data_IF_441811528876
#
_entry.id   IF_441811528876
#
_cell.length_a   1.000
_cell.length_b   1.000
_cell.length_c   1.000
_cell.angle_alpha   90.00
_cell.angle_beta   90.00
_cell.angle_gamma   90.00
#
_symmetry.space_group_name_H-M   'P 1'
#
loop_
_entity.id
_entity.type
_entity.pdbx_description
1 polymer ?
#
# COMPACT_ATOMS: atom_id res chain seq x y z
N UNK A 1 -10.14 3.39 11.49
CA UNK A 1 -9.98 3.95 12.30
C UNK A 1 -9.38 3.27 13.63
N UNK A 2 -10.43 2.18 13.94
CA UNK A 2 -10.30 1.66 14.92
C UNK A 2 -9.02 0.66 15.30
N UNK A 3 -8.64 0.07 14.36
CA UNK A 3 -6.69 -0.58 13.84
C UNK A 3 -6.13 0.56 14.86
N UNK A 4 -5.64 1.67 14.75
CA UNK A 4 -4.81 2.54 14.58
C UNK A 4 -4.39 2.89 15.94
N UNK A 5 -5.49 3.02 17.09
CA UNK A 5 -5.22 3.42 17.95
C UNK A 5 -4.72 2.78 18.93
N UNK A 6 -5.11 1.08 19.18
CA UNK A 6 -4.28 0.05 19.97
C UNK A 6 -3.10 -0.26 19.74
N UNK A 7 -2.77 0.21 18.39
CA UNK A 7 -0.99 -0.62 18.16
C UNK A 7 -0.19 0.54 18.03
N UNK A 8 -0.26 2.38 18.82
CA UNK A 8 0.55 3.61 19.16
C UNK A 8 0.94 3.30 20.10
N UNK A 9 -0.05 2.62 21.10
CA UNK A 9 0.36 2.86 22.96
C UNK A 9 1.31 1.77 22.96
N UNK A 10 1.52 0.63 22.11
CA UNK A 10 2.09 -0.83 22.68
C UNK A 10 3.49 -0.56 22.32
N UNK A 11 3.60 0.02 20.58
CA UNK A 11 4.79 -0.13 20.08
C UNK A 11 5.76 1.04 20.24
N UNK A 12 5.09 2.27 20.53
CA UNK A 12 5.39 3.39 20.76
C UNK A 12 6.61 3.72 22.05
N UNK A 13 6.86 2.83 22.46
CA UNK A 13 7.98 2.56 23.86
C UNK A 13 9.12 1.48 23.29
N UNK A 14 9.02 1.06 22.71
CA UNK A 14 10.05 0.51 21.72
C UNK A 14 11.15 1.55 21.42
N UNK A 15 12.50 1.63 21.83
CA UNK A 15 13.58 2.48 21.91
C UNK A 15 14.50 2.70 20.32
N UNK A 16 14.23 1.90 19.48
CA UNK A 16 14.82 1.61 18.90
C UNK A 16 13.96 1.38 17.01
N UNK A 17 12.60 2.19 17.47
CA UNK A 17 11.43 1.66 16.53
C UNK A 17 10.73 2.95 16.04
N UNK A 18 10.80 3.43 15.06
CA UNK A 18 9.80 4.86 14.54
C UNK A 18 8.80 4.02 13.86
N UNK A 19 7.44 4.50 14.78
CA UNK A 19 6.03 3.60 15.11
C UNK A 19 5.36 4.56 13.06
N UNK A 20 5.72 5.77 13.25
CA UNK A 20 6.03 6.26 12.29
C UNK A 20 5.81 5.78 10.02
N UNK A 21 7.20 5.00 11.04
CA UNK A 21 8.03 4.15 9.21
C UNK A 21 6.73 2.87 9.42
N UNK A 22 5.81 2.55 9.94
CA UNK A 22 5.41 1.23 10.08
C UNK A 22 3.51 1.80 8.96
N UNK A 23 3.33 2.76 9.37
CA UNK A 23 2.58 3.94 8.19
C UNK A 23 2.60 3.98 6.97
N UNK A 24 2.64 2.79 5.71
CA UNK A 24 3.02 2.69 4.55
C UNK A 24 1.62 3.55 3.93
N UNK A 25 2.11 4.09 2.86
CA UNK A 25 1.15 4.45 1.33
C UNK A 25 -0.01 3.55 1.30
N UNK A 26 -0.98 3.82 0.71
CA UNK A 26 -1.87 2.97 0.38
C UNK A 26 -2.55 2.66 -0.81
N UNK A 27 -2.58 2.47 -1.76
CA UNK A 27 -3.11 2.49 -3.34
C UNK A 27 -4.45 2.56 -2.95
N UNK A 28 -4.96 1.72 -2.30
CA UNK A 28 -6.77 1.05 -2.41
C UNK A 28 -7.35 1.94 -1.13
N UNK A 29 -7.00 2.02 0.14
CA UNK A 29 -7.79 2.81 0.58
C UNK A 29 -7.64 3.99 0.96
N UNK A 30 -6.28 4.86 0.54
CA UNK A 30 -6.13 6.31 0.27
C UNK A 30 -6.13 6.73 -0.80
N UNK A 31 -5.74 6.34 -1.81
CA UNK A 31 -6.53 6.63 -3.27
C UNK A 31 -7.46 6.49 -3.86
N UNK A 32 -7.84 5.00 -4.09
CA UNK A 32 -9.15 4.91 -4.74
C UNK A 32 -10.12 4.67 -3.90
N UNK A 33 -10.49 4.29 -2.57
CA UNK A 33 -11.44 3.95 -1.70
C UNK A 33 -11.39 5.86 -0.70
N UNK A 34 -9.96 6.71 -1.10
CA UNK A 34 -9.72 7.68 -0.42
C UNK A 34 -10.72 8.49 -1.57
N UNK A 35 -9.26 9.57 -2.07
CA UNK A 35 -9.35 10.18 -2.67
C UNK A 35 -10.25 10.28 -4.15
N UNK A 36 -10.39 9.63 -4.92
CA UNK A 36 -11.06 9.39 -5.71
C UNK A 36 -12.36 9.11 -5.89
N UNK A 37 -12.92 7.96 -4.46
CA UNK A 37 -14.39 8.24 -4.30
C UNK A 37 -14.47 9.49 -3.78
N UNK A 38 -13.59 10.32 -2.92
CA UNK A 38 -14.38 11.98 -2.83
C UNK A 38 -14.63 13.30 -4.08
N UNK A 39 -13.28 12.08 -4.92
CA UNK A 39 -13.12 13.39 -6.22
C UNK A 39 -14.05 12.92 -7.15
N UNK A 40 -15.20 11.31 -6.95
CA UNK A 40 -16.05 11.28 -8.18
C UNK A 40 -17.49 11.75 -7.55
N UNK A 41 -17.46 12.22 -6.22
CA UNK A 41 -18.86 12.45 -5.70
C UNK A 41 -18.45 14.55 -5.74
N UNK A 42 -17.46 15.01 -4.89
CA UNK A 42 -17.36 16.31 -5.64
C UNK A 42 -17.84 16.34 -7.16
N UNK A 43 -17.66 15.59 -8.50
CA UNK A 43 -17.85 15.43 -9.69
C UNK A 43 -19.85 15.35 -9.82
N UNK A 44 -20.07 14.69 -8.53
CA UNK A 44 -21.39 14.64 -8.97
C UNK A 44 -22.27 15.33 -8.33
N UNK A 45 -21.60 16.51 -7.31
CA UNK A 45 -22.04 18.02 -7.05
C UNK A 45 -21.70 18.85 -8.07
N UNK A 46 -20.67 18.95 -9.12
CA UNK A 46 -20.51 20.35 -9.87
C UNK A 46 -21.37 20.05 -11.08
N UNK A 47 -21.33 18.78 -11.45
CA UNK A 47 -22.29 18.71 -12.75
C UNK A 47 -23.46 18.35 -12.40
N UNK A 48 -23.98 18.11 -11.93
CA UNK A 48 -25.05 17.19 -11.39
C UNK A 48 -25.11 15.50 -12.11
N UNK A 49 -25.96 14.60 -11.28
CA UNK A 49 -25.88 13.38 -11.26
C UNK A 49 -26.51 12.88 -12.95
N UNK A 50 -27.46 13.59 -13.11
CA UNK A 50 -28.26 13.19 -14.27
C UNK A 50 -27.38 13.63 -15.67
N UNK A 51 -26.54 14.83 -15.56
CA UNK A 51 -25.60 15.27 -16.68
C UNK A 51 -24.06 14.18 -16.79
N UNK A 52 -23.35 13.87 -15.54
CA UNK A 52 -22.29 13.08 -15.01
C UNK A 52 -22.99 11.54 -15.89
N UNK A 53 -23.67 11.12 -15.58
CA UNK A 53 -24.50 9.94 -16.30
C UNK A 53 -24.98 9.69 -17.63
N UNK A 54 -25.45 10.85 -18.42
CA UNK A 54 -25.49 11.02 -19.49
C UNK A 54 -24.44 10.50 -20.52
N UNK A 55 -23.11 11.29 -19.79
CA UNK A 55 -21.65 11.39 -20.88
C UNK A 55 -20.98 10.35 -20.52
N UNK A 56 -21.24 9.51 -18.80
CA UNK A 56 -20.62 7.88 -18.79
C UNK A 56 -21.15 6.75 -20.09
N UNK A 57 -23.22 7.26 -20.19
CA UNK A 57 -23.84 6.47 -21.47
C UNK A 57 -23.01 6.91 -22.82
N UNK A 58 -22.88 7.78 -23.21
CA UNK A 58 -21.86 8.47 -24.35
C UNK A 58 -20.79 7.52 -24.64
N UNK A 59 -19.57 7.37 -24.08
CA UNK A 59 -18.71 6.40 -23.96
C UNK A 59 -18.68 6.06 -25.14
N UNK A 60 -17.67 5.92 -26.25
CA UNK A 60 -17.93 4.77 -27.29
C UNK A 60 -17.26 3.33 -26.62
N UNK A 61 -17.48 2.51 -27.40
CA UNK A 61 -17.34 1.23 -26.63
C UNK A 61 -16.19 0.89 -26.89
N UNK A 62 -15.13 0.37 -25.63
CA UNK A 62 -13.67 0.51 -25.62
C UNK A 62 -13.32 -1.00 -24.93
N UNK A 63 -12.41 -2.06 -25.77
CA UNK A 63 -12.21 -3.18 -24.92
C UNK A 63 -11.17 -2.53 -23.91
N UNK A 64 -10.92 -1.92 -23.57
CA UNK A 64 -9.81 -1.29 -22.04
C UNK A 64 -10.64 -1.12 -21.28
N UNK A 65 -11.87 -0.74 -21.48
CA UNK A 65 -12.80 0.55 -20.37
C UNK A 65 -14.10 0.17 -19.89
N UNK A 66 -14.61 -0.72 -18.87
CA UNK A 66 -16.07 -0.85 -18.39
C UNK A 66 -17.11 0.33 -18.64
N UNK A 67 -17.82 0.11 -19.24
CA UNK A 67 -19.04 1.03 -19.86
C UNK A 67 -19.94 1.30 -19.07
N UNK A 68 -20.41 2.02 -18.37
CA UNK A 68 -21.18 2.34 -16.84
C UNK A 68 -22.61 2.50 -17.98
N UNK A 69 -23.38 2.01 -18.54
CA UNK A 69 -24.62 1.85 -19.16
C UNK A 69 -26.20 2.72 -18.45
N UNK A 70 -25.40 2.43 -17.29
CA UNK A 70 -26.39 3.04 -16.03
C UNK A 70 -25.83 4.07 -15.39
N UNK A 71 -24.71 5.00 -15.90
CA UNK A 71 -24.25 5.65 -15.20
C UNK A 71 -23.63 5.44 -13.46
N UNK A 72 -22.81 6.15 -13.22
CA UNK A 72 -22.35 5.78 -12.44
C UNK A 72 -22.23 6.46 -10.90
N UNK A 73 -23.27 7.54 -11.31
CA UNK A 73 -23.88 8.27 -9.23
C UNK A 73 -24.43 7.13 -8.94
N UNK A 74 -25.05 6.33 -9.29
CA UNK A 74 -26.31 5.12 -8.38
C UNK A 74 -25.63 4.03 -7.30
N UNK A 75 -24.46 4.27 -7.63
CA UNK A 75 -23.28 2.95 -7.90
C UNK A 75 -23.29 3.06 -5.87
N UNK A 76 -23.73 1.48 -5.66
CA UNK A 76 -23.36 1.78 -4.31
C UNK A 76 -22.30 0.77 -3.96
N UNK A 77 -21.50 1.20 -2.72
CA UNK A 77 -20.33 -0.02 -1.89
C UNK A 77 -19.56 -0.36 -3.16
N UNK A 78 -18.96 0.91 -4.30
CA UNK A 78 -18.30 0.62 -5.17
C UNK A 78 -16.29 0.02 -4.81
N UNK A 79 -15.85 -0.93 -5.28
CA UNK A 79 -14.95 -1.34 -4.78
C UNK A 79 -13.88 -0.70 -5.60
N UNK A 80 -12.52 -0.85 -4.70
CA UNK A 80 -10.92 -0.25 -5.56
C UNK A 80 -10.76 -0.42 -7.01
N UNK A 81 -11.38 -1.55 -7.22
CA UNK A 81 -11.13 -2.06 -8.77
C UNK A 81 -12.46 -0.56 -10.18
N UNK A 82 -13.64 -0.58 -8.95
CA UNK A 82 -14.19 -0.22 -9.92
C UNK A 82 -13.82 1.03 -9.67
N UNK A 83 -13.69 1.88 -8.74
CA UNK A 83 -12.93 2.94 -8.89
C UNK A 83 -11.84 3.16 -9.82
N UNK A 84 -11.00 2.21 -10.00
CA UNK A 84 -9.26 2.06 -11.09
C UNK A 84 -10.29 2.23 -11.98
N UNK A 85 -11.59 1.33 -12.57
CA UNK A 85 -12.46 1.60 -13.95
C UNK A 85 -12.97 2.80 -14.34
N UNK A 86 -13.29 3.80 -13.25
CA UNK A 86 -14.11 4.93 -13.31
C UNK A 86 -12.91 5.89 -13.42
N UNK A 87 -11.54 5.92 -13.13
CA UNK A 87 -10.45 6.94 -13.24
C UNK A 87 -9.78 6.44 -14.75
N UNK A 88 -10.43 5.46 -15.37
CA UNK A 88 -9.78 5.87 -16.76
C UNK A 88 -10.53 6.35 -17.49
N UNK A 89 -11.54 6.91 -17.15
CA UNK A 89 -12.18 7.75 -18.61
C UNK A 89 -12.93 9.11 -17.77
N UNK A 90 -12.68 9.60 -15.93
CA UNK A 90 -13.01 10.45 -15.53
C UNK A 90 -13.11 11.96 -16.08
N UNK A 91 -11.91 11.99 -17.02
CA UNK A 91 -11.09 13.46 -17.30
C UNK A 91 -12.15 13.78 -18.56
N UNK A 92 -12.57 12.78 -19.40
CA UNK A 92 -13.61 12.81 -20.54
C UNK A 92 -14.84 13.37 -20.68
N UNK A 93 -15.10 12.93 -19.02
CA UNK A 93 -16.31 13.28 -18.56
C UNK A 93 -16.43 14.49 -17.86
N UNK A 94 -15.42 15.66 -17.87
CA UNK A 94 -15.62 16.72 -17.58
C UNK A 94 -14.84 17.92 -18.54
N UNK A 95 -14.10 17.88 -19.42
CA UNK A 95 -13.33 18.22 -20.61
C UNK A 95 -14.34 19.05 -20.99
N UNK A 96 -15.64 19.12 -21.47
CA UNK A 96 -16.24 20.55 -21.80
C UNK A 96 -17.43 20.96 -20.93
N UNK A 97 -17.09 20.57 -19.72
CA UNK A 97 -18.51 21.21 -18.58
C UNK A 97 -18.33 22.52 -18.37
N UNK A 98 -20.03 22.86 -18.31
CA UNK A 98 -20.11 24.49 -17.86
C UNK A 98 -20.33 24.44 -16.74
N UNK A 99 -19.45 25.23 -15.41
CA UNK A 99 -19.68 25.20 -14.67
C UNK A 99 -20.74 26.38 -13.99
N UNK A 100 -21.84 26.14 -13.15
CA UNK A 100 -22.41 27.18 -12.63
C UNK A 100 -21.67 28.47 -12.46
N UNK A 101 -22.31 29.72 -12.32
CA UNK A 101 -21.69 31.07 -12.12
C UNK A 101 -20.42 31.50 -12.83
N UNK A 102 -20.33 31.06 -14.07
CA UNK A 102 -19.31 31.16 -15.00
C UNK A 102 -18.18 30.76 -14.71
N UNK A 103 -18.02 30.29 -13.80
CA UNK A 103 -16.12 29.59 -13.13
C UNK A 103 -15.77 28.61 -14.56
N UNK A 104 -14.66 29.25 -14.55
CA UNK A 104 -13.42 28.61 -15.41
C UNK A 104 -13.69 26.73 -15.19
N UNK A 105 -13.91 25.98 -16.03
CA UNK A 105 -13.56 24.69 -15.56
C UNK A 105 -12.13 24.07 -16.04
N UNK A 106 -11.53 25.01 -16.54
CA UNK A 106 -10.05 24.35 -16.42
C UNK A 106 -9.26 24.39 -15.04
N UNK A 107 -10.06 25.37 -14.04
CA UNK A 107 -9.37 24.40 -12.75
C UNK A 107 -10.04 23.20 -12.48
N UNK A 108 -11.20 23.34 -12.76
CA UNK A 108 -11.68 21.94 -12.58
C UNK A 108 -10.82 20.66 -13.08
N UNK A 109 -10.48 20.27 -14.39
CA UNK A 109 -10.26 19.60 -15.23
C UNK A 109 -8.66 19.12 -14.43
N UNK A 110 -7.83 20.65 -14.62
CA UNK A 110 -6.37 20.30 -13.62
C UNK A 110 -6.47 20.22 -12.55
N UNK A 111 -7.48 20.03 -11.59
CA UNK A 111 -8.02 19.26 -10.28
C UNK A 111 -7.68 17.60 -9.87
N UNK A 112 -8.58 17.47 -11.35
CA UNK A 112 -8.69 15.77 -11.45
C UNK A 112 -7.74 15.68 -12.23
N UNK A 113 -7.09 15.94 -13.32
CA UNK A 113 -5.95 15.35 -13.74
C UNK A 113 -4.81 15.43 -12.94
N UNK A 114 -4.39 16.18 -11.97
CA UNK A 114 -3.65 16.24 -11.00
C UNK A 114 -3.38 15.02 -10.16
N UNK A 115 -4.98 14.55 -9.66
CA UNK A 115 -4.83 13.07 -8.65
C UNK A 115 -4.72 12.36 -9.50
N UNK A 116 -5.62 12.19 -11.10
CA UNK A 116 -5.42 10.81 -11.99
C UNK A 116 -3.94 10.40 -12.21
N UNK A 117 -3.10 11.42 -12.37
CA UNK A 117 -1.74 11.07 -12.77
C UNK A 117 -1.07 10.91 -11.18
N UNK A 118 -1.00 11.79 -10.38
CA UNK A 118 -0.71 11.12 -9.11
C UNK A 118 -1.19 9.68 -8.68
N UNK A 119 -2.69 9.26 -8.73
CA UNK A 119 -2.75 7.64 -8.73
C UNK A 119 -1.88 6.85 -9.44
N UNK A 120 -2.21 7.32 -11.10
CA UNK A 120 -1.49 6.48 -11.71
C UNK A 120 0.15 6.08 -11.60
N UNK A 121 0.61 7.61 -11.29
CA UNK A 121 2.47 7.49 -11.33
C UNK A 121 2.82 6.55 -9.99
N UNK A 122 1.87 6.72 -8.77
CA UNK A 122 1.61 6.25 -7.50
C UNK A 122 2.45 4.52 -7.69
N UNK A 123 1.37 4.08 -8.45
CA UNK A 123 1.54 2.71 -8.83
C UNK A 123 2.37 2.37 -10.25
N UNK A 124 3.63 3.25 -10.53
CA UNK A 124 4.32 2.49 -11.70
C UNK A 124 5.64 1.16 -11.15
N UNK A 125 5.57 0.22 -11.46
CA UNK A 125 6.50 -0.68 -11.26
C UNK A 125 7.72 -0.73 -11.11
N UNK A 126 8.32 0.82 -11.35
CA UNK A 126 9.92 1.60 -11.18
C UNK A 126 9.59 2.74 -11.37
N UNK A 127 10.61 3.40 -9.70
CA UNK A 127 10.29 5.14 -10.23
C UNK A 127 11.95 5.05 -10.37
N UNK A 128 12.33 6.23 -11.22
CA UNK A 128 12.59 7.03 -10.95
C UNK A 128 13.16 8.45 -10.08
N UNK A 129 13.92 9.46 -10.30
CA UNK A 129 13.84 10.96 -9.63
C UNK A 129 13.22 11.17 -10.42
N UNK A 130 12.90 11.44 -11.64
CA UNK A 130 11.86 11.70 -12.73
C UNK A 130 10.58 11.73 -12.18
N UNK A 131 10.40 10.18 -11.79
CA UNK A 131 8.96 9.73 -11.76
C UNK A 131 8.65 10.43 -10.40
N UNK A 132 9.31 10.60 -9.42
CA UNK A 132 8.84 11.09 -8.00
C UNK A 132 8.99 12.40 -8.21
N UNK A 133 9.62 13.47 -9.07
CA UNK A 133 9.44 14.62 -9.57
C UNK A 133 7.99 14.77 -10.30
N UNK A 134 7.46 13.93 -11.23
CA UNK A 134 6.18 14.30 -11.81
C UNK A 134 5.40 13.66 -10.33
N UNK A 135 5.71 12.65 -9.91
CA UNK A 135 4.35 12.35 -9.02
C UNK A 135 3.88 13.65 -7.83
N UNK A 136 4.61 14.68 -7.33
CA UNK A 136 4.87 15.32 -6.62
C UNK A 136 4.48 16.67 -7.87
N UNK A 137 4.68 17.05 -8.46
CA UNK A 137 3.98 17.94 -9.40
C UNK A 137 2.66 17.87 -9.33
N UNK A 138 1.93 16.54 -9.87
CA UNK A 138 0.77 15.96 -10.11
C UNK A 138 0.01 16.47 -8.81
N UNK A 139 0.66 16.27 -7.68
CA UNK A 139 0.13 16.52 -6.45
C UNK A 139 0.10 18.29 -6.04
N UNK A 140 0.74 18.97 -6.34
CA UNK A 140 1.03 19.95 -6.37
C UNK A 140 -0.24 20.74 -7.71
N UNK A 141 -0.17 20.30 -8.99
CA UNK A 141 -1.38 20.62 -9.56
C UNK A 141 -2.44 20.81 -8.93
N UNK A 142 -2.61 19.24 -8.01
CA UNK A 142 -3.78 19.33 -7.62
C UNK A 142 -4.10 20.55 -6.31
N UNK A 143 -3.17 20.70 -5.87
CA UNK A 143 -3.53 22.13 -4.94
C UNK A 143 -3.36 23.22 -4.85
N UNK A 144 -3.22 23.54 -6.24
CA UNK A 144 -3.38 24.91 -6.95
C UNK A 144 -4.67 25.25 -7.32
N UNK A 145 -4.93 23.78 -8.06
CA UNK A 145 -6.88 23.70 -8.49
C UNK A 145 -7.73 23.70 -7.82
N UNK A 146 -7.48 22.91 -6.81
CA UNK A 146 -8.71 22.21 -6.24
C UNK A 146 -9.52 23.35 -5.20
N UNK A 147 -9.10 24.50 -4.98
CA UNK A 147 -10.08 25.57 -4.31
C UNK A 147 -11.78 25.81 -5.11
N UNK A 148 -11.60 25.46 -6.61
CA UNK A 148 -12.69 25.54 -7.37
C UNK A 148 -13.65 24.39 -7.14
N UNK A 149 -13.39 23.26 -5.53
CA UNK A 149 -14.48 22.86 -5.20
C UNK A 149 -14.92 23.65 -3.93
N UNK A 150 -14.23 24.65 -3.31
CA UNK A 150 -14.73 25.25 -2.52
C UNK A 150 -15.52 26.62 -3.34
N UNK A 151 -14.73 27.12 -4.42
CA UNK A 151 -15.79 28.00 -5.08
C UNK A 151 -17.12 27.69 -5.44
N UNK A 152 -17.44 26.42 -5.59
CA UNK A 152 -18.12 25.75 -6.01
C UNK A 152 -19.35 25.41 -4.73
N UNK A 153 -18.90 25.50 -3.58
CA UNK A 153 -19.40 25.32 -2.49
C UNK A 153 -19.86 23.68 -2.19
N UNK A 154 -19.30 23.15 -2.54
CA UNK A 154 -18.84 21.70 -2.84
C UNK A 154 -18.67 21.13 -1.59
N UNK A 155 -17.25 21.63 -1.27
CA UNK A 155 -16.27 21.20 0.05
C UNK A 155 -15.80 22.55 0.77
N UNK A 156 -15.74 22.33 2.15
CA UNK A 156 -15.37 23.68 3.09
C UNK A 156 -13.98 23.29 3.04
N UNK A 157 -13.16 22.50 3.48
CA UNK A 157 -11.77 22.34 3.34
C UNK A 157 -11.59 21.22 2.91
N UNK A 158 -10.12 20.84 2.86
CA UNK A 158 -9.29 19.87 2.33
C UNK A 158 -8.44 18.55 3.41
N UNK A 159 -8.92 19.54 4.64
CA UNK A 159 -8.14 18.50 6.02
C UNK A 159 -8.79 17.41 6.32
N UNK A 160 -8.15 16.32 5.38
CA UNK A 160 -8.72 14.93 5.52
C UNK A 160 -7.54 13.99 5.11
N UNK A 161 -7.26 12.86 6.38
CA UNK A 161 -6.16 12.37 6.75
C UNK A 161 -5.81 11.66 5.33
N UNK A 162 -6.73 11.32 4.32
CA UNK A 162 -6.14 10.76 3.14
C UNK A 162 -5.76 11.36 1.69
N UNK A 163 -6.08 12.66 1.91
CA UNK A 163 -5.38 13.91 1.30
C UNK A 163 -3.92 13.70 2.11
N UNK A 164 -4.06 14.56 3.03
CA UNK A 164 -2.65 14.52 3.54
C UNK A 164 -1.45 13.55 3.28
N UNK A 165 -2.37 12.04 3.60
CA UNK A 165 -1.26 10.62 2.95
C UNK A 165 -0.68 10.95 2.08
N UNK A 166 -0.69 11.74 0.81
CA UNK A 166 -0.30 11.70 -0.66
C UNK A 166 0.84 12.78 -0.38
N UNK A 167 0.91 13.65 0.62
CA UNK A 167 2.61 14.18 0.97
C UNK A 167 3.32 12.93 1.39
N UNK A 168 3.44 12.03 1.44
CA UNK A 168 4.19 11.04 2.30
C UNK A 168 4.44 10.04 1.37
N UNK A 169 3.82 9.90 -0.14
CA UNK A 169 4.13 8.84 -1.05
C UNK A 169 6.15 8.89 -1.65
N UNK A 170 6.34 10.08 -1.73
CA UNK A 170 7.76 10.12 -2.61
C UNK A 170 8.70 9.14 -1.21
N UNK A 171 8.50 9.77 0.15
CA UNK A 171 8.99 9.33 1.10
C UNK A 171 8.86 7.95 1.20
N UNK A 172 7.99 6.98 1.16
CA UNK A 172 7.63 5.82 1.88
C UNK A 172 7.44 4.67 0.38
N UNK A 173 7.92 6.02 -1.18
CA UNK A 173 8.89 5.20 -1.95
C UNK A 173 10.16 5.18 -2.02
N UNK A 174 10.43 5.72 -1.70
CA UNK A 174 12.05 5.86 -1.52
C UNK A 174 12.61 5.10 -0.43
N UNK A 175 11.93 4.75 1.03
CA UNK A 175 12.28 4.17 1.60
C UNK A 175 11.77 2.36 1.81
N UNK A 176 10.78 2.23 1.24
CA UNK A 176 9.96 0.92 1.16
C UNK A 176 10.00 -0.06 -0.14
N UNK A 177 10.67 1.15 -1.29
CA UNK A 177 9.91 0.43 -2.94
C UNK A 177 8.71 1.04 -3.07
N UNK A 178 8.33 0.23 -4.45
CA UNK A 178 7.46 0.84 -5.45
C UNK A 178 5.98 0.47 -4.14
N UNK A 179 4.63 1.05 -4.27
CA UNK A 179 3.44 0.62 -3.23
C UNK A 179 3.31 -0.63 -3.80
N UNK A 180 3.66 -1.62 -4.62
CA UNK A 180 2.88 -3.00 -5.19
C UNK A 180 3.60 -3.85 -3.92
N UNK A 181 4.71 -3.33 -2.73
CA UNK A 181 5.32 -4.01 -1.96
C UNK A 181 4.48 -3.69 -0.68
N UNK A 182 4.20 -3.17 -0.05
CA UNK A 182 2.86 -2.28 0.89
C UNK A 182 1.41 -2.26 0.84
N UNK A 183 1.16 -2.38 -0.59
CA UNK A 183 -0.37 -2.39 -1.02
C UNK A 183 -1.40 -3.28 -0.41
N UNK A 184 -2.43 -2.82 0.15
CA UNK A 184 -3.45 -3.68 0.98
C UNK A 184 -4.42 -4.80 -0.17
N UNK A 185 -4.41 -4.00 -1.24
CA UNK A 185 -5.13 -4.94 -2.25
C UNK A 185 -4.59 -6.35 -2.45
N UNK A 186 -3.62 -7.18 -1.88
CA UNK A 186 -3.16 -8.43 -2.07
C UNK A 186 -3.36 -8.67 -0.72
N UNK A 187 -3.43 -8.43 0.21
CA UNK A 187 -3.86 -8.80 1.76
C UNK A 187 -5.40 -8.96 2.00
N UNK A 188 -5.84 -7.54 1.20
CA UNK A 188 -7.29 -8.13 1.72
C UNK A 188 -7.96 -9.18 0.41
N UNK A 189 -7.38 -9.77 -0.92
CA UNK A 189 -7.72 -10.63 -1.60
C UNK A 189 -7.26 -11.74 -0.75
N UNK A 190 -5.77 -11.53 -0.20
CA UNK A 190 -5.66 -12.72 0.69
C UNK A 190 -7.03 -13.16 2.03
N UNK A 191 -7.02 -12.29 2.42
CA UNK A 191 -8.62 -12.12 3.68
C UNK A 191 -9.83 -12.82 3.21
N UNK A 192 -9.92 -12.86 1.92
CA UNK A 192 -11.28 -13.18 1.11
C UNK A 192 -10.92 -13.92 1.15
N UNK A 193 -10.22 -14.98 0.62
CA UNK A 193 -9.76 -16.69 0.44
C UNK A 193 -9.62 -17.03 1.50
N UNK A 194 -8.67 -16.17 2.49
CA UNK A 194 -8.04 -17.23 3.77
C UNK A 194 -9.11 -17.19 5.02
N UNK A 195 -9.70 -16.07 4.96
CA UNK A 195 -10.28 -15.61 6.29
C UNK A 195 -12.15 -16.13 5.97
N UNK A 196 -12.47 -14.71 4.91
CA UNK A 196 -14.18 -14.83 4.75
C UNK A 196 -14.50 -16.43 4.07
N UNK A 197 -13.75 -17.26 3.36
CA UNK A 197 -14.06 -18.09 2.60
C UNK A 197 -14.09 -19.32 3.80
N UNK A 198 -13.45 -19.40 4.56
CA UNK A 198 -13.23 -20.29 5.58
C UNK A 198 -13.82 -20.34 6.85
N UNK A 199 -14.32 -19.10 7.52
CA UNK A 199 -15.39 -18.72 7.95
C UNK A 199 -16.89 -19.12 7.84
N UNK A 200 -17.15 -18.61 6.20
CA UNK A 200 -18.16 -19.23 5.84
C UNK A 200 -18.09 -21.29 5.60
N UNK A 201 -17.19 -21.24 5.71
CA UNK A 201 -17.13 -22.79 5.79
C UNK A 201 -17.52 -23.90 7.16
N UNK A 202 -17.29 -22.59 8.56
CA UNK A 202 -17.48 -23.23 9.29
C UNK A 202 -19.03 -23.43 10.16
N UNK A 203 -18.87 -23.78 10.81
CA UNK A 203 -20.67 -23.76 11.39
C UNK A 203 -20.69 -22.36 12.47
N UNK A 204 -19.58 -22.02 12.04
CA UNK A 204 -19.51 -20.63 13.63
C UNK A 204 -19.79 -21.03 15.03
N UNK A 205 -19.42 -21.68 15.05
CA UNK A 205 -18.90 -22.31 16.90
C UNK A 205 -17.70 -22.21 16.91
N UNK A 206 -16.40 -21.69 17.82
CA UNK A 206 -15.51 -22.28 17.69
C UNK A 206 -14.32 -22.26 16.50
N UNK A 207 -14.73 -21.37 15.61
CA UNK A 207 -14.64 -21.17 14.04
C UNK A 207 -12.91 -21.41 13.76
N UNK A 208 -12.01 -21.13 14.72
CA UNK A 208 -10.75 -20.26 14.56
C UNK A 208 -9.79 -22.01 14.31
N UNK A 209 -10.38 -23.24 14.92
CA UNK A 209 -9.85 -24.41 14.59
C UNK A 209 -10.48 -25.10 13.25
N UNK A 210 -11.77 -24.69 12.92
CA UNK A 210 -12.27 -25.21 12.18
C UNK A 210 -11.55 -24.26 10.11
N UNK A 211 -11.24 -23.54 10.85
CA UNK A 211 -10.73 -22.22 9.62
C UNK A 211 -9.54 -22.69 9.36
N UNK A 212 -8.68 -22.99 10.27
CA UNK A 212 -7.19 -23.44 10.31
C UNK A 212 -7.40 -24.72 9.62
N UNK A 213 -8.19 -26.13 9.99
CA UNK A 213 -8.38 -27.32 9.54
C UNK A 213 -8.85 -27.48 7.69
N UNK A 214 -9.54 -25.96 7.40
CA UNK A 214 -10.20 -26.18 5.99
C UNK A 214 -9.24 -25.35 5.31
N UNK A 215 -8.25 -24.41 6.07
CA UNK A 215 -6.81 -23.70 5.44
C UNK A 215 -6.29 -25.17 4.89
N UNK A 216 -5.84 -25.83 5.96
CA UNK A 216 -4.58 -26.95 5.66
C UNK A 216 -5.35 -28.02 5.01
N UNK A 217 -6.39 -28.65 4.26
CA UNK A 217 -7.07 -29.24 3.88
C UNK A 217 -7.16 -28.77 2.37
N UNK A 218 -7.34 -27.31 1.96
CA UNK A 218 -7.12 -26.68 0.75
C UNK A 218 -5.68 -26.46 0.65
N UNK A 219 -4.81 -26.25 1.11
CA UNK A 219 -3.04 -26.60 0.79
C UNK A 219 -3.32 -27.72 0.52
N UNK A 220 -3.40 -29.14 1.12
CA UNK A 220 -3.25 -30.31 0.60
C UNK A 220 -4.08 -30.70 -0.38
N UNK A 221 -4.70 -30.12 -0.85
CA UNK A 221 -5.41 -30.58 -1.91
C UNK A 221 -4.35 -29.78 -3.28
N UNK A 222 -4.61 -28.27 -2.75
CA UNK A 222 -3.24 -27.99 -4.06
C UNK A 222 -1.93 -28.61 -4.79
N UNK A 223 -1.55 -28.67 -3.32
CA UNK A 223 0.08 -29.62 -3.42
C UNK A 223 -0.18 -31.02 -4.20
N UNK A 224 -1.33 -31.49 -3.73
CA UNK A 224 -1.69 -33.04 -4.20
C UNK A 224 -1.64 -32.25 -6.01
N UNK A 225 -2.36 -31.75 -6.40
CA UNK A 225 -3.14 -31.26 -7.74
C UNK A 225 -1.81 -30.74 -8.40
N UNK A 226 -0.61 -29.80 -8.04
CA UNK A 226 0.43 -29.92 -8.62
C UNK A 226 1.34 -30.64 -8.47
N UNK A 227 1.54 -31.62 -8.02
CA UNK A 227 2.31 -33.34 -7.80
C UNK A 227 1.77 -34.21 -8.88
N UNK A 228 0.19 -33.79 -9.29
CA UNK A 228 -0.23 -34.70 -10.66
C UNK A 228 0.19 -34.14 -11.69
N UNK A 229 0.39 -32.79 -11.60
CA UNK A 229 0.59 -31.81 -13.20
C UNK A 229 2.02 -32.09 -13.20
N UNK A 230 3.03 -32.38 -12.33
CA UNK A 230 4.38 -32.44 -11.70
C UNK A 230 4.66 -33.64 -12.60
N UNK A 231 3.95 -35.01 -12.20
CA UNK A 231 3.96 -36.19 -12.59
C UNK A 231 3.26 -36.54 -14.18
N UNK A 232 2.31 -36.02 -14.37
CA UNK A 232 2.14 -35.81 -16.05
C UNK A 232 2.90 -35.21 -16.89
N UNK A 233 3.72 -34.31 -16.76
CA UNK A 233 5.08 -33.77 -17.93
C UNK A 233 6.45 -34.59 -17.41
N UNK A 234 6.21 -35.88 -16.82
CA UNK A 234 6.96 -36.69 -16.58
C UNK A 234 8.31 -36.55 -15.87
N UNK A 235 7.61 -36.45 -14.46
CA UNK A 235 8.83 -35.75 -13.13
C UNK A 235 9.65 -34.93 -13.97
N UNK A 236 9.88 -33.46 -14.27
CA UNK A 236 10.78 -33.52 -14.17
C UNK A 236 11.32 -32.46 -13.00
N UNK A 237 13.02 -32.56 -12.96
CA UNK A 237 13.94 -32.19 -11.95
C UNK A 237 13.10 -30.80 -11.72
N UNK A 238 13.30 -30.71 -10.73
CA UNK A 238 13.33 -29.32 -10.09
C UNK A 238 14.34 -27.79 -11.17
N UNK A 239 13.79 -27.12 -11.26
CA UNK A 239 15.32 -26.38 -11.61
C UNK A 239 16.37 -25.52 -11.01
N UNK A 240 17.43 -26.09 -10.89
CA UNK A 240 17.84 -25.56 -10.28
C UNK A 240 18.18 -23.97 -10.66
N UNK A 241 17.70 -23.28 -9.10
CA UNK A 241 17.83 -21.60 -9.31
C UNK A 241 19.26 -21.39 -9.00
N UNK A 242 19.78 -21.21 -10.09
CA UNK A 242 21.49 -20.34 -10.10
C UNK A 242 21.66 -19.23 -9.52
N UNK A 243 20.67 -18.36 -9.71
CA UNK A 243 20.74 -16.82 -9.05
C UNK A 243 19.46 -16.63 -8.63
N UNK A 244 19.70 -17.19 -7.28
CA UNK A 244 18.59 -15.93 -6.38
C UNK A 244 19.20 -15.25 -5.92
N UNK A 245 18.48 -13.86 -6.04
CA UNK A 245 18.44 -12.72 -5.38
C UNK A 245 19.17 -12.69 -4.18
N UNK A 246 20.06 -12.10 -3.41
CA UNK A 246 20.42 -12.18 -2.06
C UNK A 246 19.79 -12.43 -0.92
N UNK A 247 18.74 -11.30 -1.46
CA UNK A 247 17.46 -10.97 -0.12
C UNK A 247 16.39 -11.95 -0.22
N UNK A 248 16.37 -13.19 -1.30
CA UNK A 248 15.26 -14.35 -1.03
C UNK A 248 15.74 -15.92 -1.29
N UNK A 249 16.87 -15.93 -0.03
CA UNK A 249 17.24 -16.89 0.83
C UNK A 249 16.43 -17.42 1.61
N UNK A 250 15.79 -18.13 1.30
CA UNK A 250 14.68 -19.21 1.76
C UNK A 250 15.42 -20.02 3.34
N UNK A 251 16.10 -19.94 2.98
CA UNK A 251 16.93 -20.66 4.37
C UNK A 251 17.71 -19.46 5.25
N UNK A 252 16.56 -18.78 5.90
CA UNK A 252 17.34 -17.91 7.26
C UNK A 252 16.58 -19.14 7.78
N UNK A 253 17.84 -20.05 8.02
CA UNK A 253 18.10 -20.46 9.56
C UNK A 253 19.00 -19.94 10.43
N UNK A 254 18.27 -18.76 11.09
CA UNK A 254 18.66 -18.51 11.78
C UNK A 254 19.06 -19.16 13.37
N UNK A 255 19.77 -20.39 13.35
CA UNK A 255 20.05 -21.49 13.92
C UNK A 255 20.84 -21.05 15.27
N UNK A 256 20.38 -19.81 16.21
CA UNK A 256 20.83 -19.43 17.83
C UNK A 256 20.81 -21.06 18.46
N UNK A 257 21.74 -21.29 18.83
CA UNK A 257 22.01 -22.22 19.66
C UNK A 257 21.08 -21.79 20.84
N UNK A 258 20.20 -22.40 21.76
CA UNK A 258 19.34 -22.03 22.81
C UNK A 258 20.34 -22.19 24.45
N UNK A 259 21.35 -22.40 23.76
CA UNK A 259 22.24 -22.59 25.12
C UNK A 259 24.12 -22.31 24.75
N UNK A 260 24.61 -21.52 24.79
CA UNK A 260 25.66 -20.88 24.46
C UNK A 260 26.49 -22.26 25.02
N UNK A 261 27.75 -22.74 24.12
CA UNK A 261 28.44 -23.76 24.25
C UNK A 261 29.03 -23.55 25.30
N UNK A 262 29.73 -21.84 25.13
CA UNK A 262 30.55 -21.32 26.28
C UNK A 262 29.57 -20.17 26.99
N UNK A 263 30.03 -20.50 28.42
CA UNK A 263 28.66 -19.70 29.44
C UNK A 263 29.56 -18.23 29.14
N UNK A 264 30.59 -18.13 28.82
CA UNK A 264 31.77 -17.07 28.88
C UNK A 264 32.66 -16.66 28.01
N UNK A 265 32.81 -16.78 27.48
CA UNK A 265 34.38 -15.65 26.23
C UNK A 265 35.08 -14.46 26.28
N UNK A 266 36.36 -14.73 26.50
CA UNK A 266 37.06 -13.38 26.25
C UNK A 266 37.27 -12.43 25.04
N UNK A 267 37.28 -11.18 25.57
CA UNK A 267 37.27 -10.28 23.71
C UNK A 267 38.53 -10.79 22.72
N UNK A 268 39.46 -11.06 23.38
CA UNK A 268 40.77 -11.39 22.22
C UNK A 268 40.30 -12.89 21.38
N UNK A 269 39.02 -13.79 22.11
CA UNK A 269 38.65 -14.77 21.56
C UNK A 269 37.28 -14.46 20.76
N UNK A 270 36.50 -13.58 21.04
CA UNK A 270 35.96 -12.98 19.84
C UNK A 270 36.67 -12.60 18.84
N UNK A 271 37.43 -11.81 19.27
CA UNK A 271 38.17 -10.84 17.73
C UNK A 271 38.98 -12.06 16.87
N UNK A 272 39.52 -13.16 17.77
CA UNK A 272 40.46 -14.08 16.76
C UNK A 272 39.52 -15.06 16.31
N UNK A 273 38.91 -15.49 17.41
CA UNK A 273 38.07 -17.19 16.63
C UNK A 273 36.78 -16.85 15.92
N UNK A 274 35.94 -16.13 16.10
CA UNK A 274 34.51 -15.46 15.90
C UNK A 274 34.45 -14.07 14.97
N UNK A 275 35.73 -13.66 14.58
CA UNK A 275 36.48 -12.49 13.87
C UNK A 275 35.32 -11.26 14.01
N UNK A 276 34.96 -11.25 15.52
CA UNK A 276 34.01 -9.73 15.18
C UNK A 276 35.17 -8.81 15.92
N UNK A 277 35.95 -8.30 15.55
CA UNK A 277 37.19 -7.28 15.28
C UNK A 277 36.13 -6.12 16.47
N UNK A 278 35.26 -6.09 16.32
CA UNK A 278 34.74 -4.49 16.94
C UNK A 278 33.82 -4.49 18.02
N UNK A 279 33.89 -5.75 18.63
CA UNK A 279 32.41 -6.52 19.40
C UNK A 279 33.19 -5.61 20.70
N UNK A 280 34.11 -4.65 21.07
CA UNK A 280 34.85 -4.20 22.87
C UNK A 280 34.42 -2.55 22.06
N UNK A 281 34.48 -2.36 20.78
CA UNK A 281 33.74 -0.71 20.97
C UNK A 281 32.41 -0.78 20.42
N UNK A 282 31.94 -1.98 20.10
CA UNK A 282 30.48 -1.88 20.16
C UNK A 282 29.66 -1.65 21.15
N UNK A 283 30.43 -2.78 22.08
CA UNK A 283 29.73 -3.20 23.41
C UNK A 283 29.89 -1.68 24.42
N UNK A 284 30.93 -1.30 24.36
CA UNK A 284 31.83 0.19 25.02
C UNK A 284 30.62 1.07 24.72
N UNK A 285 30.32 1.46 23.54
CA UNK A 285 29.08 2.49 22.67
C UNK A 285 27.80 2.06 23.20
N UNK A 286 27.26 0.73 23.23
CA UNK A 286 26.18 0.89 23.69
C UNK A 286 25.90 0.69 25.59
N UNK A 287 27.04 0.35 26.26
CA UNK A 287 27.02 0.53 27.23
C UNK A 287 27.17 2.38 27.87
N UNK A 288 27.81 2.96 27.17
CA UNK A 288 27.58 4.15 27.31
C UNK A 288 26.11 4.80 27.17
N UNK A 289 25.91 4.79 25.91
CA UNK A 289 24.26 5.03 25.55
C UNK A 289 23.29 4.51 26.15
N UNK A 290 23.64 3.80 27.51
CA UNK A 290 22.47 3.03 28.36
C UNK A 290 22.69 3.57 29.37
N UNK A 291 23.56 4.38 29.23
CA UNK A 291 23.72 5.14 31.58
C UNK A 291 23.85 6.42 30.52
N UNK A 292 23.97 7.31 29.42
CA UNK A 292 24.02 8.52 28.97
C UNK A 292 23.72 8.79 27.83
N UNK A 293 21.83 8.60 27.90
CA UNK A 293 20.84 8.76 26.67
C UNK A 293 20.69 10.04 26.41
N UNK A 294 21.57 11.17 26.76
CA UNK A 294 21.57 12.56 26.39
C UNK A 294 22.52 12.32 25.24
N UNK A 295 23.73 11.40 25.38
CA UNK A 295 24.83 12.10 24.54
C UNK A 295 24.16 11.69 23.12
N UNK A 296 24.79 12.38 21.89
CA UNK A 296 24.55 11.88 20.52
C UNK A 296 25.54 11.14 20.12
N UNK A 297 25.05 10.39 18.90
CA UNK A 297 26.25 9.11 18.54
C UNK A 297 27.47 9.22 18.33
N UNK A 298 27.68 11.03 17.87
CA UNK A 298 28.89 11.78 17.52
C UNK A 298 29.75 12.16 18.97
N UNK A 299 29.38 12.06 19.87
CA UNK A 299 29.73 12.26 20.89
C UNK A 299 30.48 10.44 22.00
N UNK A 300 29.81 9.45 21.26
CA UNK A 300 29.76 8.01 21.86
C UNK A 300 31.21 7.46 21.20
N UNK A 301 31.51 8.15 20.15
CA UNK A 301 32.16 7.80 19.25
C UNK A 301 34.20 8.18 18.87
#
# INVERSE_FOLDING_TARGET
MLVLSLSFIHFGKLPYTNIFLSITSDILHQLYQGIIKHLIQWLKESIGEAELDARCRRLPPNHNIRLFMKGISHLNRVTGREHDQISRFLLSLIIDVQLPGGLSPVCLVEAVHGILDFTYIAQYPMHTTEALAHLEESRMLFHRNKDIFVDLGICENFNFPKLHSTAHYPDNIMNFGTSDNYNTEYTERLHIDLAKDAYRSTNRKDEFLQMTLWLERKEKILRHDQFIHWKARGSPAPPIIENLHPGIIYECQLSMSKHPTHKSVKFSTLETTYGASFFRDALSRYVVGLIEPELSAAQIE
#
